data_IF_057141976765
#
_entry.id   IF_057141976765
#
_cell.length_a   1.000
_cell.length_b   1.000
_cell.length_c   1.000
_cell.angle_alpha   90.00
_cell.angle_beta   90.00
_cell.angle_gamma   90.00
#
_symmetry.space_group_name_H-M   'P 1'
#
loop_
_entity.id
_entity.type
_entity.pdbx_description
1 polymer ?
#
# COMPACT_ATOMS: atom_id res chain seq x y z
N UNK A 1 77.80 -25.75 -12.91
CA UNK A 1 77.95 -25.24 -11.38
C UNK A 1 76.81 -24.16 -11.74
N UNK A 2 76.84 -23.06 -12.56
CA UNK A 2 75.69 -21.88 -13.08
C UNK A 2 74.38 -22.21 -13.21
N UNK A 3 73.74 -23.58 -13.66
CA UNK A 3 72.89 -23.85 -14.22
C UNK A 3 71.80 -24.53 -12.57
N UNK A 4 72.89 -25.07 -12.07
CA UNK A 4 72.15 -25.27 -10.39
C UNK A 4 71.86 -24.09 -9.96
N UNK A 5 72.70 -22.72 -10.07
CA UNK A 5 72.36 -21.79 -9.00
C UNK A 5 71.40 -20.96 -9.30
N UNK A 6 70.89 -21.15 -10.73
CA UNK A 6 70.01 -20.46 -11.59
C UNK A 6 68.52 -21.25 -11.33
N UNK A 7 68.66 -22.39 -11.28
CA UNK A 7 67.50 -23.56 -10.63
C UNK A 7 67.23 -23.20 -9.56
N UNK A 8 67.96 -23.13 -8.66
CA UNK A 8 67.71 -22.95 -6.70
C UNK A 8 67.54 -21.49 -6.82
N UNK A 9 67.73 -20.58 -7.42
CA UNK A 9 67.50 -18.89 -7.34
C UNK A 9 66.25 -18.79 -7.85
N UNK A 10 65.56 -19.60 -9.27
CA UNK A 10 64.28 -20.01 -9.69
C UNK A 10 63.14 -20.47 -8.88
N UNK A 11 64.05 -21.72 -8.20
CA UNK A 11 62.83 -22.32 -7.37
C UNK A 11 62.56 -21.37 -5.63
N UNK A 12 64.10 -20.78 -5.44
CA UNK A 12 63.79 -19.62 -4.12
C UNK A 12 62.25 -18.49 -4.87
N UNK A 13 62.54 -18.16 -5.76
CA UNK A 13 62.09 -16.64 -5.96
C UNK A 13 60.37 -17.32 -5.88
N UNK A 14 60.00 -18.72 -6.49
CA UNK A 14 58.78 -18.86 -6.61
C UNK A 14 57.98 -19.31 -5.72
N UNK A 15 58.38 -19.67 -4.65
CA UNK A 15 58.59 -19.74 -3.27
C UNK A 15 58.43 -18.30 -2.31
N UNK A 16 59.08 -18.14 -2.62
CA UNK A 16 58.72 -16.31 -2.15
C UNK A 16 57.52 -15.72 -2.74
N UNK A 17 57.17 -15.86 -4.16
CA UNK A 17 56.46 -15.20 -4.75
C UNK A 17 54.45 -15.80 -4.48
N UNK A 18 54.44 -16.58 -3.51
CA UNK A 18 53.60 -17.73 -3.37
C UNK A 18 52.72 -16.99 -2.18
N UNK A 19 53.14 -16.10 -1.47
CA UNK A 19 52.77 -15.62 -0.20
C UNK A 19 51.43 -14.32 -0.21
N UNK A 20 51.31 -14.01 -1.02
CA UNK A 20 50.39 -12.72 -2.02
C UNK A 20 49.15 -13.24 -1.17
N UNK A 21 48.83 -12.27 0.09
CA UNK A 21 47.26 -12.27 1.16
C UNK A 21 46.39 -11.71 -0.19
N UNK A 22 45.67 -12.58 -0.77
CA UNK A 22 44.92 -12.25 -1.62
C UNK A 22 43.05 -11.69 -0.68
N UNK A 23 43.22 -10.20 -1.02
CA UNK A 23 42.22 -9.95 -0.32
C UNK A 23 40.91 -10.43 -0.88
N UNK A 24 40.30 -11.47 -0.56
CA UNK A 24 39.24 -11.77 -1.28
C UNK A 24 37.74 -10.91 -0.83
N UNK A 25 37.07 -9.67 -1.46
CA UNK A 25 35.84 -9.17 -0.69
C UNK A 25 34.58 -10.25 -0.69
N UNK A 26 34.41 -10.20 0.53
CA UNK A 26 33.45 -11.05 0.98
C UNK A 26 32.11 -10.37 0.80
N UNK A 27 30.57 -10.38 0.06
CA UNK A 27 29.28 -9.66 0.22
C UNK A 27 28.94 -10.05 1.05
N UNK A 28 28.32 -9.33 2.07
CA UNK A 28 27.04 -9.70 2.68
C UNK A 28 25.82 -9.22 2.02
N UNK A 29 24.56 -9.73 2.00
CA UNK A 29 23.19 -9.47 2.06
C UNK A 29 22.31 -9.88 3.02
N UNK A 30 21.91 -8.67 3.61
CA UNK A 30 20.60 -9.01 4.61
C UNK A 30 18.87 -8.69 3.85
N UNK A 31 17.92 -9.57 4.02
CA UNK A 31 16.82 -9.36 3.14
C UNK A 31 15.45 -9.15 4.29
N UNK A 32 14.05 -8.75 4.37
CA UNK A 32 12.97 -8.95 4.85
C UNK A 32 12.23 -8.66 3.94
N UNK A 33 11.44 -9.68 4.28
CA UNK A 33 10.30 -9.52 3.62
C UNK A 33 8.80 -9.17 4.22
N UNK A 34 8.42 -7.60 3.66
CA UNK A 34 7.35 -7.47 4.48
C UNK A 34 6.63 -7.19 3.47
N UNK A 35 5.32 -7.03 4.09
CA UNK A 35 3.88 -6.44 2.76
C UNK A 35 3.58 -5.16 2.80
N UNK A 36 3.44 -4.45 1.65
CA UNK A 36 2.75 -3.62 1.45
C UNK A 36 1.21 -3.21 0.54
N UNK A 37 0.70 -2.01 1.47
CA UNK A 37 -0.51 -1.80 0.86
C UNK A 37 -0.79 -0.78 0.06
N UNK A 38 -1.01 -1.24 -1.08
CA UNK A 38 -1.42 0.25 -1.92
C UNK A 38 -3.12 0.92 -1.98
N UNK A 39 -3.23 2.02 -2.18
CA UNK A 39 -4.62 2.80 -1.98
C UNK A 39 -4.40 3.46 -3.16
N UNK A 40 -5.56 2.84 -4.45
CA UNK A 40 -5.80 3.66 -5.61
C UNK A 40 -6.99 4.35 -5.02
N UNK A 41 -6.85 5.99 -5.27
CA UNK A 41 -8.04 6.85 -4.72
C UNK A 41 -8.16 7.80 -6.47
N UNK A 42 -9.60 7.50 -6.19
CA UNK A 42 -10.26 8.58 -7.69
C UNK A 42 -11.43 8.57 -7.43
N UNK A 43 -12.10 10.01 -7.62
CA UNK A 43 -13.12 10.23 -8.14
C UNK A 43 -13.93 9.37 -8.60
N UNK A 44 -15.79 9.56 -8.79
CA UNK A 44 -16.91 8.58 -9.26
C UNK A 44 -16.64 8.75 -10.66
N UNK A 45 -15.92 9.88 -11.09
CA UNK A 45 -15.99 10.20 -12.90
C UNK A 45 -14.49 9.11 -13.14
N UNK A 46 -14.08 8.53 -12.44
CA UNK A 46 -12.29 8.00 -12.20
C UNK A 46 -11.11 8.65 -12.70
N UNK A 47 -11.50 9.88 -12.60
CA UNK A 47 -10.21 11.00 -12.27
C UNK A 47 -9.80 10.56 -11.02
N UNK A 48 -8.78 10.69 -11.08
CA UNK A 48 -7.33 10.31 -9.92
C UNK A 48 -7.25 11.29 -8.69
N UNK A 49 -7.05 10.97 -7.13
CA UNK A 49 -7.22 12.44 -6.29
C UNK A 49 -5.80 12.59 -6.40
N UNK A 50 -5.53 12.96 -7.53
CA UNK A 50 -3.79 13.46 -7.37
C UNK A 50 -3.49 14.25 -5.97
N UNK A 51 -2.89 14.20 -5.15
CA UNK A 51 -2.27 15.05 -4.08
C UNK A 51 -3.11 15.29 -2.54
N UNK A 52 -4.39 13.93 -2.68
CA UNK A 52 -5.34 13.64 -2.14
C UNK A 52 -4.67 13.38 -0.34
N UNK A 53 -5.09 13.77 0.71
CA UNK A 53 -4.51 13.57 1.72
C UNK A 53 -4.61 12.84 2.50
N UNK A 54 -3.79 11.62 2.98
CA UNK A 54 -4.45 10.42 3.40
C UNK A 54 -3.53 10.10 4.93
N UNK A 55 -4.76 9.63 5.69
CA UNK A 55 -4.68 9.04 7.10
C UNK A 55 -5.19 8.29 7.34
N UNK A 56 -4.03 7.15 8.00
CA UNK A 56 -4.00 6.13 8.71
C UNK A 56 -4.33 5.91 10.00
N UNK A 57 -5.05 4.98 10.12
CA UNK A 57 -5.09 4.53 11.67
C UNK A 57 -5.22 3.20 12.22
N UNK A 58 -4.19 2.68 13.33
CA UNK A 58 -3.92 1.33 13.47
C UNK A 58 -5.43 1.23 14.16
N UNK A 59 -5.14 -0.54 14.63
CA UNK A 59 -6.27 -0.74 15.17
C UNK A 59 -6.47 -0.54 16.98
N UNK A 60 -5.28 -0.73 17.12
CA UNK A 60 -5.20 -0.14 18.55
C UNK A 60 -5.42 1.25 18.95
N UNK A 61 -5.33 2.30 18.33
CA UNK A 61 -5.87 3.48 18.56
C UNK A 61 -6.41 4.20 16.97
N UNK A 62 -7.44 4.07 16.79
CA UNK A 62 -8.48 4.42 15.42
C UNK A 62 -8.60 6.08 15.80
N UNK A 63 -8.57 6.57 17.01
CA UNK A 63 -8.89 7.96 17.05
C UNK A 63 -7.22 8.98 16.85
N UNK A 64 -6.02 8.60 17.00
CA UNK A 64 -5.25 9.13 16.31
C UNK A 64 -3.95 8.65 15.22
N UNK A 65 -4.36 9.34 14.88
CA UNK A 65 -3.61 9.11 13.28
C UNK A 65 -1.57 8.08 13.28
N UNK A 66 -1.87 7.58 12.62
CA UNK A 66 -0.58 6.48 12.99
C UNK A 66 -0.16 6.81 12.10
N UNK A 67 -0.17 7.54 10.37
CA UNK A 67 0.64 7.70 9.16
C UNK A 67 -0.14 8.59 8.72
N UNK A 68 0.09 10.02 8.10
CA UNK A 68 -0.29 10.76 7.36
C UNK A 68 0.72 10.89 6.17
N UNK A 69 -0.21 11.07 4.76
CA UNK A 69 0.69 10.98 3.91
C UNK A 69 -0.04 12.01 2.88
N UNK A 70 0.21 11.94 1.59
CA UNK A 70 -0.05 12.61 -0.09
C UNK A 70 -0.37 11.33 -0.68
N UNK A 71 -1.77 11.30 -1.75
CA UNK A 71 -1.43 10.60 -3.05
C UNK A 71 -0.29 11.24 -4.19
N UNK A 72 0.05 10.56 -5.03
CA UNK A 72 1.15 11.01 -6.15
C UNK A 72 -0.08 11.30 -7.02
N UNK A 73 0.74 11.51 -8.65
CA UNK A 73 -0.12 12.54 -9.26
C UNK A 73 -1.04 11.45 -10.07
N UNK A 74 -1.09 10.07 -9.91
CA UNK A 74 -2.26 9.03 -9.79
C UNK A 74 -3.11 8.64 -9.11
N UNK A 75 -2.99 9.20 -8.26
CA UNK A 75 -3.56 8.75 -6.86
C UNK A 75 -3.95 8.04 -6.15
N UNK A 76 -2.27 7.65 -6.07
CA UNK A 76 -1.54 6.52 -5.48
C UNK A 76 -1.25 6.69 -4.00
N UNK A 77 -1.08 5.62 -2.89
CA UNK A 77 -0.18 6.29 -1.45
C UNK A 77 -0.14 4.52 -1.23
N UNK A 78 0.98 4.50 -0.66
CA UNK A 78 1.88 2.75 -0.58
C UNK A 78 2.37 2.97 0.92
N UNK A 79 1.31 1.86 2.13
CA UNK A 79 2.36 2.26 3.40
C UNK A 79 2.50 0.53 3.70
N UNK A 80 3.79 0.39 4.75
CA UNK A 80 3.49 -0.45 5.23
C UNK A 80 3.29 -0.61 6.90
N UNK A 81 2.16 -1.43 6.97
CA UNK A 81 1.65 -1.67 8.10
C UNK A 81 2.52 -2.16 9.20
N UNK A 82 2.34 -1.56 10.67
CA UNK A 82 3.25 -2.76 11.34
C UNK A 82 2.82 -3.72 12.08
N UNK A 83 3.41 -5.09 11.56
CA UNK A 83 3.42 -6.43 11.82
C UNK A 83 3.32 -7.13 13.28
N UNK A 84 3.23 -6.43 14.12
CA UNK A 84 2.65 -6.68 15.56
C UNK A 84 1.44 -6.43 16.09
N UNK A 85 0.85 -5.40 14.94
CA UNK A 85 -0.64 -4.51 15.33
C UNK A 85 -1.20 -5.34 14.19
N UNK A 86 -1.53 -6.62 14.18
CA UNK A 86 -3.34 -7.09 13.74
C UNK A 86 -4.26 -6.70 14.14
N UNK A 87 -5.11 -6.21 12.80
CA UNK A 87 -6.42 -6.24 13.42
C UNK A 87 -6.85 -5.01 11.49
N UNK A 88 -8.27 -4.38 12.06
CA UNK A 88 -8.75 -3.81 11.13
C UNK A 88 -8.09 -2.63 10.90
N UNK A 89 -6.70 -1.81 10.02
CA UNK A 89 -6.63 -0.70 9.80
C UNK A 89 -7.59 0.09 9.41
N UNK A 90 -7.97 1.40 9.43
CA UNK A 90 -8.80 2.17 8.89
C UNK A 90 -7.86 3.30 8.04
N UNK A 91 -8.12 3.23 6.52
CA UNK A 91 -7.58 4.27 5.92
C UNK A 91 -8.35 5.10 5.27
N UNK A 92 -8.21 6.75 5.43
CA UNK A 92 -8.97 7.62 5.39
C UNK A 92 -8.10 8.42 3.86
N UNK A 93 -8.82 8.70 2.43
CA UNK A 93 -8.15 9.83 2.06
C UNK A 93 -8.90 10.60 1.51
N UNK A 94 -8.73 12.06 1.67
CA UNK A 94 -9.50 13.27 1.74
C UNK A 94 -9.17 14.51 -0.09
N UNK A 95 -9.74 14.80 -0.08
CA UNK A 95 -9.21 16.32 -1.06
C UNK A 95 -10.78 17.00 -1.27
N UNK A 96 -10.12 18.75 -1.09
CA UNK A 96 -11.53 19.17 -1.58
C UNK A 96 -12.55 19.11 -0.94
N UNK A 97 -13.27 18.37 0.13
CA UNK A 97 -14.39 18.54 0.57
C UNK A 97 -14.79 17.01 0.73
N UNK A 98 -14.14 16.27 -0.57
CA UNK A 98 -14.42 14.80 -0.94
C UNK A 98 -13.43 13.56 -0.04
N UNK A 99 -14.02 12.79 -0.23
CA UNK A 99 -13.29 11.96 0.27
C UNK A 99 -14.54 10.67 1.30
N UNK A 100 -13.47 9.23 1.06
CA UNK A 100 -13.40 8.49 2.02
C UNK A 100 -12.76 7.42 2.87
N UNK A 101 -13.13 6.18 3.29
CA UNK A 101 -12.47 5.58 4.61
C UNK A 101 -12.77 4.42 4.04
N UNK A 102 -11.29 3.30 4.07
CA UNK A 102 -11.41 2.07 3.76
C UNK A 102 -10.97 1.14 4.86
N UNK A 103 -11.76 0.17 5.52
CA UNK A 103 -11.28 -0.34 6.71
C UNK A 103 -10.70 -1.64 6.32
N UNK A 104 -9.52 -1.98 6.59
CA UNK A 104 -8.11 -3.25 5.79
C UNK A 104 -8.02 -4.49 6.98
N UNK A 105 -8.83 -5.75 6.84
CA UNK A 105 -8.11 -6.41 7.96
C UNK A 105 -6.75 -6.87 7.84
N UNK A 106 -5.54 -6.89 8.51
CA UNK A 106 -4.57 -7.45 8.17
C UNK A 106 -4.12 -8.65 9.59
N UNK A 107 -4.29 -9.70 9.14
CA UNK A 107 -3.67 -11.10 10.21
C UNK A 107 -4.14 -12.00 10.07
N UNK A 108 -6.00 -11.88 9.51
CA UNK A 108 -6.66 -13.53 8.76
C UNK A 108 -5.67 -13.67 7.60
N UNK A 109 -5.95 -14.57 7.12
CA UNK A 109 -5.73 -15.64 6.09
C UNK A 109 -6.58 -15.02 4.63
N UNK A 110 -6.64 -13.60 4.14
CA UNK A 110 -7.23 -13.42 3.06
C UNK A 110 -6.45 -12.65 1.81
N UNK A 111 -6.57 -13.11 1.23
CA UNK A 111 -6.51 -12.25 -0.23
C UNK A 111 -7.05 -11.12 -0.40
N UNK A 112 -7.06 -9.86 -0.12
CA UNK A 112 -7.95 -8.54 0.23
C UNK A 112 -7.74 -7.62 -0.70
N UNK A 113 -8.30 -7.38 -2.19
CA UNK A 113 -8.80 -6.23 -2.65
C UNK A 113 -10.21 -5.70 -2.39
N UNK A 114 -10.51 -4.48 -1.99
CA UNK A 114 -11.46 -3.61 -1.56
C UNK A 114 -11.61 -2.83 -1.99
N UNK A 115 -12.79 -2.33 -3.02
CA UNK A 115 -13.12 -1.19 -3.31
C UNK A 115 -14.90 -0.35 -2.48
N UNK A 116 -14.32 0.63 -2.17
CA UNK A 116 -15.21 1.72 -1.97
C UNK A 116 -15.99 2.17 -2.79
N UNK A 117 -17.12 3.09 -2.71
CA UNK A 117 -18.20 3.75 -3.46
C UNK A 117 -19.35 2.94 -4.03
N UNK A 118 -20.39 3.77 -4.82
CA UNK A 118 -21.56 3.08 -5.61
C UNK A 118 -21.46 3.24 -7.17
N UNK A 119 -21.96 1.89 -7.43
CA UNK A 119 -22.02 2.02 -8.95
C UNK A 119 -23.38 2.27 -9.49
N UNK A 120 -23.61 2.98 -10.65
CA UNK A 120 -24.42 4.03 -10.92
C UNK A 120 -25.71 3.32 -11.11
N UNK A 121 -25.89 2.26 -11.67
CA UNK A 121 -27.08 1.63 -11.23
C UNK A 121 -27.51 1.50 -9.67
N UNK A 122 -26.81 1.51 -9.05
CA UNK A 122 -27.01 1.72 -7.22
C UNK A 122 -27.53 2.99 -7.11
N UNK A 123 -26.61 4.00 -7.77
CA UNK A 123 -27.46 5.11 -7.59
C UNK A 123 -28.84 5.65 -8.32
N UNK A 124 -29.22 5.36 -9.77
CA UNK A 124 -30.22 5.66 -10.01
C UNK A 124 -31.13 4.42 -9.53
N UNK A 125 -30.98 3.60 -9.16
CA UNK A 125 -32.10 2.76 -8.10
C UNK A 125 -32.30 3.63 -6.58
N UNK A 126 -31.48 4.31 -6.03
CA UNK A 126 -31.66 5.01 -4.92
C UNK A 126 -32.42 6.32 -5.16
N UNK A 127 -32.12 6.90 -6.07
CA UNK A 127 -32.69 8.10 -6.61
C UNK A 127 -34.30 7.59 -7.25
N UNK A 128 -34.52 6.45 -7.87
CA UNK A 128 -36.33 5.93 -8.08
C UNK A 128 -36.99 5.96 -6.64
N UNK A 129 -36.24 5.00 -6.08
CA UNK A 129 -36.78 5.34 -4.65
C UNK A 129 -37.48 6.32 -3.87
N UNK A 130 -36.45 7.39 -4.24
CA UNK A 130 -36.99 8.53 -2.93
C UNK A 130 -38.08 9.30 -3.66
N UNK A 131 -37.80 9.34 -5.51
CA UNK A 131 -38.69 10.05 -6.27
C UNK A 131 -40.13 8.74 -5.88
N UNK A 132 -40.41 7.66 -5.64
CA UNK A 132 -41.42 6.93 -5.25
C UNK A 132 -42.33 7.36 -4.06
N UNK A 133 -41.37 7.12 -2.84
CA UNK A 133 -41.61 7.36 -1.56
C UNK A 133 -42.46 8.85 -1.78
N UNK A 134 -41.86 10.41 -2.55
CA UNK A 134 -42.40 11.43 -2.57
C UNK A 134 -43.82 11.41 -3.50
N UNK A 135 -43.61 10.22 -4.14
CA UNK A 135 -45.29 10.36 -4.81
C UNK A 135 -46.08 9.45 -4.25
N UNK A 136 -45.34 8.19 -3.62
CA UNK A 136 -46.09 7.80 -2.45
C UNK A 136 -47.07 8.09 -0.98
N UNK A 137 -46.02 9.36 -0.83
CA UNK A 137 -47.25 10.35 0.04
C UNK A 137 -47.78 11.51 -0.49
N UNK A 138 -47.13 11.89 -1.63
CA UNK A 138 -48.26 12.72 -2.09
C UNK A 138 -49.89 12.29 -2.33
N UNK A 139 -49.87 10.63 -3.07
CA UNK A 139 -51.13 9.83 -3.14
C UNK A 139 -51.40 9.74 -1.59
N UNK A 140 -50.86 9.32 -0.88
CA UNK A 140 -51.10 9.08 -0.04
C UNK A 140 -52.35 9.94 0.93
N UNK A 141 -51.56 11.63 0.73
CA UNK A 141 -52.60 12.88 1.08
C UNK A 141 -53.77 13.35 0.05
N UNK A 142 -53.27 12.96 -0.91
CA UNK A 142 -54.65 13.36 -2.22
C UNK A 142 -55.60 12.43 -1.83
N UNK A 143 -55.53 11.35 -1.29
CA UNK A 143 -57.04 10.35 -1.29
C UNK A 143 -58.01 11.16 0.15
N UNK A 144 -59.02 11.57 -0.64
CA UNK A 144 -60.28 12.25 -0.02
C UNK A 144 -60.55 11.41 1.28
N UNK A 145 -60.69 11.84 2.43
CA UNK A 145 -61.59 11.26 3.34
C UNK A 145 -62.77 10.76 2.82
N UNK A 146 -63.28 9.93 2.57
CA UNK A 146 -64.37 9.18 2.37
C UNK A 146 -65.46 9.14 4.51
#
# INVERSE_FOLDING_TARGET
MKWKLLVALFTLLLALGLTATAFAHGAKIEYTISMAIEICAAYDTGEPMAGGQVTVYAPDDPSTPWLTGVCDEEGRFTFTPDPAKPGTWDVQVRQSGHGDMVHIPIGEDVAMSGTTGYTPLQIVLMGACVVWGFVGTALFFSRRRA
#
